data_IF_667092542150
#
_entry.id   IF_667092542150
#
_cell.length_a   1.000
_cell.length_b   1.000
_cell.length_c   1.000
_cell.angle_alpha   90.00
_cell.angle_beta   90.00
_cell.angle_gamma   90.00
#
_symmetry.space_group_name_H-M   'P 1'
#
loop_
_entity.id
_entity.type
_entity.pdbx_description
1 polymer ?
#
# COMPACT_ATOMS: atom_id res chain seq x y z
N UNK A 1 8.75 -3.89 21.98
CA UNK A 1 8.89 -4.52 20.63
C UNK A 1 7.72 -4.11 19.54
N UNK A 2 8.20 -3.49 19.01
CA UNK A 2 7.20 -2.44 17.69
C UNK A 2 6.41 -3.94 16.96
N UNK A 3 5.01 -3.43 17.40
CA UNK A 3 3.91 -4.55 16.21
C UNK A 3 3.65 -4.57 15.24
N UNK A 4 4.00 -5.13 14.19
CA UNK A 4 3.45 -4.47 12.72
C UNK A 4 2.01 -5.55 12.46
N UNK A 5 1.31 -4.50 12.07
CA UNK A 5 0.24 -5.26 11.67
C UNK A 5 0.29 -5.60 10.27
N UNK A 6 -0.34 -7.04 10.26
CA UNK A 6 -0.73 -7.90 8.80
C UNK A 6 -0.94 -6.91 7.71
N UNK A 7 -0.78 -7.56 6.68
CA UNK A 7 -1.08 -6.50 5.55
C UNK A 7 -2.76 -6.52 5.30
N UNK A 8 -3.61 -7.61 5.40
CA UNK A 8 -5.25 -7.54 5.60
C UNK A 8 -5.40 -6.86 6.83
N UNK A 9 -5.24 -6.36 7.95
CA UNK A 9 -5.61 -5.69 8.83
C UNK A 9 -5.35 -4.13 8.36
N UNK A 10 -4.22 -4.11 8.19
CA UNK A 10 -3.33 -2.83 7.37
C UNK A 10 -4.29 -2.22 6.59
N UNK A 11 -4.78 -2.86 5.64
CA UNK A 11 -5.87 -2.69 4.48
C UNK A 11 -6.91 -2.44 5.10
N UNK A 12 -7.41 -2.97 5.83
CA UNK A 12 -8.74 -3.07 6.42
C UNK A 12 -8.72 -1.64 7.44
N UNK A 13 -8.11 -1.38 7.94
CA UNK A 13 -8.01 0.00 8.66
C UNK A 13 -7.93 1.25 8.47
N UNK A 14 -7.42 1.53 6.76
CA UNK A 14 -6.86 2.48 5.94
C UNK A 14 -8.42 1.78 5.28
N UNK A 15 -9.01 1.33 5.15
CA UNK A 15 -10.51 0.99 4.36
C UNK A 15 -11.47 2.08 5.61
N UNK A 16 -11.48 1.29 6.48
CA UNK A 16 -12.23 2.48 7.55
C UNK A 16 -12.31 3.74 7.32
N UNK A 17 -11.01 4.53 7.30
CA UNK A 17 -11.10 5.97 6.83
C UNK A 17 -11.85 6.12 5.43
N UNK A 18 -12.20 5.28 4.84
CA UNK A 18 -12.19 5.64 3.34
C UNK A 18 -10.82 5.85 2.39
N UNK A 19 -9.92 5.11 2.71
CA UNK A 19 -8.50 5.38 2.00
C UNK A 19 -8.49 3.72 0.80
N UNK A 20 -8.42 4.36 -0.36
CA UNK A 20 -8.74 3.33 -1.42
C UNK A 20 -7.62 2.45 -1.46
N UNK A 21 -8.08 1.01 -0.71
CA UNK A 21 -6.76 0.01 -1.30
C UNK A 21 -7.54 -0.86 -2.18
N UNK A 22 -6.72 -1.93 -2.77
CA UNK A 22 -6.70 -3.26 -3.56
C UNK A 22 -7.39 -4.30 -2.95
N UNK A 23 -8.42 -4.69 -3.38
CA UNK A 23 -9.43 -5.56 -2.73
C UNK A 23 -8.57 -6.83 -2.12
N UNK A 24 -8.65 -7.38 -1.53
CA UNK A 24 -7.93 -8.70 -0.98
C UNK A 24 -8.90 -9.62 -0.06
N UNK A 25 -8.50 -11.09 -0.66
CA UNK A 25 -9.25 -12.15 0.47
C UNK A 25 -7.68 -12.90 1.07
N UNK A 26 -7.71 -13.69 2.29
CA UNK A 26 -6.91 -14.06 3.15
C UNK A 26 -7.35 -15.84 2.53
N UNK A 27 -7.06 -16.78 2.50
CA UNK A 27 -6.84 -17.98 2.14
C UNK A 27 -5.53 -18.64 2.82
N UNK A 28 -6.09 -19.79 3.28
CA UNK A 28 -5.44 -20.58 4.33
C UNK A 28 -5.58 -22.00 3.21
N UNK A 29 -6.07 -22.23 1.98
CA UNK A 29 -5.79 -23.40 1.32
C UNK A 29 -6.11 -23.35 -0.02
N UNK A 30 -5.46 -23.96 -0.58
CA UNK A 30 -5.45 -23.34 -2.66
C UNK A 30 -6.88 -23.58 -2.95
N UNK A 31 -7.78 -24.27 -2.15
CA UNK A 31 -9.47 -23.95 -3.06
C UNK A 31 -9.79 -22.61 -2.41
N UNK A 32 -9.53 -22.27 -0.99
CA UNK A 32 -9.91 -20.87 -0.74
C UNK A 32 -9.22 -19.71 -1.47
N UNK A 33 -8.29 -20.27 -2.56
CA UNK A 33 -7.52 -19.53 -2.84
C UNK A 33 -7.97 -19.18 -4.56
N UNK A 34 -8.42 -20.47 -4.84
CA UNK A 34 -8.52 -20.36 -6.44
C UNK A 34 -10.36 -19.40 -6.28
N UNK A 35 -11.26 -19.65 -5.31
CA UNK A 35 -12.34 -18.94 -5.14
C UNK A 35 -11.97 -17.38 -4.79
N UNK A 36 -11.73 -17.37 -3.80
CA UNK A 36 -10.68 -15.91 -3.84
C UNK A 36 -10.36 -15.06 -5.35
N UNK A 37 -9.31 -15.50 -6.05
CA UNK A 37 -8.92 -15.15 -7.40
C UNK A 37 -10.11 -15.38 -8.09
N UNK A 38 -11.30 -16.12 -8.73
CA UNK A 38 -12.32 -16.37 -9.20
C UNK A 38 -13.81 -14.91 -8.84
N UNK A 39 -13.82 -14.46 -7.98
CA UNK A 39 -14.86 -13.63 -7.15
C UNK A 39 -13.66 -12.17 -7.13
N UNK A 40 -12.27 -11.47 -7.31
CA UNK A 40 -11.74 -10.58 -7.76
C UNK A 40 -11.22 -10.61 -9.09
N UNK A 41 -12.12 -11.71 -10.17
CA UNK A 41 -11.48 -11.78 -11.69
C UNK A 41 -9.97 -11.59 -11.88
N UNK A 42 -9.27 -13.05 -12.77
CA UNK A 42 -7.94 -12.85 -12.82
C UNK A 42 -7.73 -11.69 -14.08
N UNK A 43 -6.45 -11.44 -13.73
CA UNK A 43 -5.11 -11.67 -13.19
C UNK A 43 -5.25 -11.24 -11.58
N UNK A 44 -4.78 -11.74 -11.03
CA UNK A 44 -4.99 -11.46 -9.54
C UNK A 44 -3.55 -11.67 -9.44
N UNK A 45 -2.84 -10.42 -7.85
CA UNK A 45 -1.86 -11.04 -6.89
C UNK A 45 -1.47 -11.53 -5.72
N UNK A 46 -0.73 -12.38 -5.61
CA UNK A 46 -0.66 -13.73 -4.31
C UNK A 46 0.13 -13.43 -3.67
N UNK A 47 0.28 -12.80 -2.17
CA UNK A 47 1.16 -12.69 -1.11
C UNK A 47 1.25 -13.14 0.03
N UNK A 48 2.13 -13.90 0.63
CA UNK A 48 2.35 -14.27 1.63
C UNK A 48 1.96 -13.20 2.70
N UNK A 49 1.08 -14.00 3.61
CA UNK A 49 0.23 -12.76 4.96
C UNK A 49 1.46 -13.86 6.27
N UNK A 50 2.01 -12.68 6.57
CA UNK A 50 2.78 -12.84 7.85
C UNK A 50 3.66 -11.45 8.16
N UNK A 51 3.13 -11.17 9.87
CA UNK A 51 3.68 -10.23 10.26
C UNK A 51 5.33 -10.12 10.74
N UNK A 52 5.95 -11.47 10.45
CA UNK A 52 7.18 -11.95 10.93
C UNK A 52 8.09 -11.46 9.32
N UNK A 53 7.28 -11.65 7.94
CA UNK A 53 7.95 -11.71 6.70
C UNK A 53 7.50 -10.07 6.08
N UNK A 54 8.18 -8.61 6.43
CA UNK A 54 7.95 -7.33 6.40
C UNK A 54 8.09 -7.45 4.60
N UNK A 55 8.78 -7.75 4.05
CA UNK A 55 9.63 -8.05 3.06
C UNK A 55 10.06 -9.22 1.70
N UNK A 56 8.37 -9.50 1.32
CA UNK A 56 7.88 -10.04 1.39
C UNK A 56 8.11 -10.64 -0.39
N UNK A 57 8.65 -9.08 -0.77
CA UNK A 57 9.40 -9.50 -2.23
C UNK A 57 10.44 -10.32 -1.96
N UNK A 58 11.63 -9.76 -1.21
CA UNK A 58 12.80 -10.22 -1.08
C UNK A 58 12.85 -11.70 -0.82
N UNK A 59 11.92 -11.77 0.39
CA UNK A 59 11.61 -13.29 0.50
C UNK A 59 11.09 -14.55 -0.67
N UNK A 60 10.87 -13.46 -2.06
CA UNK A 60 10.77 -14.33 -3.26
C UNK A 60 9.14 -14.89 -2.81
N UNK A 61 8.04 -14.21 -1.58
CA UNK A 61 6.55 -14.26 -1.62
C UNK A 61 5.12 -13.79 -1.98
N UNK A 62 6.36 -12.80 -3.51
CA UNK A 62 4.96 -12.06 -4.02
C UNK A 62 4.78 -12.49 -5.67
N UNK A 63 3.75 -13.12 -6.13
CA UNK A 63 3.52 -13.28 -7.50
C UNK A 63 2.15 -12.45 -7.61
N UNK A 64 2.67 -11.83 -9.06
CA UNK A 64 1.82 -10.62 -9.81
C UNK A 64 1.83 -11.48 -11.01
N UNK A 65 0.25 -10.81 -11.35
CA UNK A 65 -0.35 -11.30 -12.85
C UNK A 65 -0.24 -12.97 -12.60
N UNK A 66 -0.80 -12.82 -11.85
CA UNK A 66 -1.63 -14.83 -11.90
C UNK A 66 -3.30 -14.72 -12.78
N UNK A 67 -2.72 -15.68 -14.18
CA UNK A 67 -4.00 -15.70 -14.66
C UNK A 67 -5.05 -17.23 -15.35
N UNK A 68 -4.71 -17.81 -14.65
CA UNK A 68 -5.37 -19.13 -13.94
C UNK A 68 -5.55 -19.59 -12.61
N UNK A 69 -6.06 -20.78 -12.85
CA UNK A 69 -6.40 -21.39 -11.50
C UNK A 69 -5.06 -22.83 -11.45
N UNK A 70 -4.73 -22.67 -11.99
CA UNK A 70 -3.97 -23.90 -12.20
C UNK A 70 -2.17 -22.38 -12.30
N UNK A 71 -2.20 -21.26 -12.20
CA UNK A 71 -1.11 -20.53 -11.97
C UNK A 71 -1.11 -20.25 -10.79
N UNK A 72 -2.61 -20.41 -9.52
CA UNK A 72 -2.69 -19.85 -8.29
C UNK A 72 -2.76 -21.00 -7.49
N UNK A 73 -2.34 -22.28 -8.04
CA UNK A 73 -2.16 -23.16 -7.38
C UNK A 73 -0.53 -23.31 -7.01
N UNK A 74 0.22 -23.09 -8.35
CA UNK A 74 1.29 -23.21 -8.12
C UNK A 74 2.55 -21.81 -7.53
N UNK A 75 1.32 -20.68 -7.64
CA UNK A 75 1.73 -19.51 -6.73
C UNK A 75 1.29 -19.88 -5.93
N UNK A 76 0.49 -20.39 -4.90
CA UNK A 76 0.46 -20.71 -3.57
C UNK A 76 1.14 -21.98 -3.36
N UNK A 77 1.85 -23.27 -3.58
CA UNK A 77 2.67 -23.72 -3.40
C UNK A 77 4.13 -22.72 -2.66
N UNK A 78 4.34 -21.78 -4.43
CA UNK A 78 6.07 -21.60 -4.48
C UNK A 78 5.22 -20.22 -3.18
N UNK A 79 4.92 -19.52 -2.93
CA UNK A 79 4.73 -18.70 -2.02
C UNK A 79 4.76 -19.41 -0.11
N UNK A 80 4.20 -20.07 0.37
CA UNK A 80 4.06 -20.52 1.30
C UNK A 80 5.58 -21.63 1.87
N UNK A 81 6.39 -22.47 0.41
CA UNK A 81 7.79 -22.68 0.20
C UNK A 81 8.72 -21.56 0.56
N UNK A 82 8.57 -20.29 -0.21
CA UNK A 82 9.55 -19.33 -0.01
C UNK A 82 9.09 -18.68 1.07
N UNK A 83 8.40 -18.79 2.13
CA UNK A 83 8.03 -18.05 3.47
C UNK A 83 8.55 -19.30 4.09
N UNK A 84 8.46 -20.10 4.29
CA UNK A 84 9.15 -21.42 4.90
C UNK A 84 10.51 -21.31 4.78
N UNK A 85 11.32 -21.29 3.71
CA UNK A 85 13.07 -20.94 3.69
C UNK A 85 13.38 -19.78 4.00
N UNK A 86 12.58 -18.68 4.04
CA UNK A 86 13.11 -17.21 3.81
C UNK A 86 12.99 -17.21 5.83
N UNK A 87 12.19 -18.05 6.66
CA UNK A 87 12.18 -18.06 8.05
C UNK A 87 11.25 -18.92 8.62
N UNK A 88 12.17 -19.75 9.28
CA UNK A 88 11.11 -21.41 9.30
C UNK A 88 9.98 -20.91 10.69
N UNK A 89 10.51 -20.01 10.91
CA UNK A 89 9.88 -19.76 12.58
C UNK A 89 8.81 -18.84 12.40
N UNK A 90 8.89 -18.46 11.40
CA UNK A 90 7.44 -16.82 11.14
C UNK A 90 6.14 -17.98 11.08
N UNK A 91 5.76 -17.07 11.93
CA UNK A 91 3.70 -17.53 11.53
C UNK A 91 3.43 -16.86 10.19
N UNK A 92 2.76 -18.01 9.82
CA UNK A 92 1.95 -17.28 8.49
C UNK A 92 0.88 -17.75 8.79
N UNK A 93 -0.18 -16.59 8.50
CA UNK A 93 -1.36 -16.47 8.60
C UNK A 93 -1.98 -17.32 7.48
N UNK A 94 -1.66 -17.10 5.98
CA UNK A 94 -1.81 -17.69 4.77
C UNK A 94 -1.20 -16.62 3.63
N UNK A 95 -1.90 -17.07 2.66
CA UNK A 95 -1.78 -16.09 1.55
C UNK A 95 -3.15 -15.38 0.75
N UNK A 96 -2.25 -13.88 0.90
CA UNK A 96 -3.16 -12.99 0.16
C UNK A 96 -3.21 -12.56 -1.08
N UNK A 97 -4.88 -12.50 -1.59
CA UNK A 97 -5.38 -12.82 -2.63
C UNK A 97 -5.76 -11.62 -3.24
N UNK A 98 -5.25 -11.08 -3.87
CA UNK A 98 -5.48 -9.22 -4.35
C UNK A 98 -5.74 -8.88 -5.94
N UNK A 99 -6.61 -8.30 -6.00
CA UNK A 99 -7.13 -7.37 -7.43
C UNK A 99 -5.56 -6.81 -7.70
N UNK A 100 -5.50 -7.39 -9.27
CA UNK A 100 -4.31 -7.02 -9.57
C UNK A 100 -5.11 -5.40 -9.98
N UNK A 101 -4.79 -4.44 -9.60
CA UNK A 101 -4.91 -3.07 -9.32
C UNK A 101 -4.01 -2.80 -11.09
N UNK A 102 -4.78 -2.17 -11.51
CA UNK A 102 -4.18 -1.05 -13.21
C UNK A 102 -2.96 -0.66 -12.84
N UNK A 103 -1.97 -0.50 -13.90
CA UNK A 103 -0.99 0.56 -13.75
C UNK A 103 -1.23 2.20 -13.43
N UNK A 104 -0.78 3.07 -12.74
CA UNK A 104 -1.38 3.96 -12.86
C UNK A 104 0.09 4.90 -12.25
N UNK A 105 0.70 6.12 -12.16
CA UNK A 105 0.93 6.88 -11.84
C UNK A 105 0.93 6.83 -10.22
N UNK A 106 2.37 6.23 -9.87
CA UNK A 106 2.86 5.75 -8.70
C UNK A 106 3.39 6.92 -7.77
N UNK A 107 2.59 7.35 -6.80
CA UNK A 107 2.58 8.02 -5.66
C UNK A 107 3.04 7.39 -4.39
N UNK A 108 3.86 7.87 -3.21
CA UNK A 108 4.37 7.08 -2.13
C UNK A 108 3.25 8.35 -1.08
N UNK A 109 2.53 7.92 0.16
CA UNK A 109 1.97 8.53 1.14
C UNK A 109 2.22 7.64 2.40
N UNK A 110 2.76 8.29 3.54
CA UNK A 110 3.14 8.13 4.64
C UNK A 110 2.93 8.76 5.96
N UNK A 111 3.18 8.34 7.22
CA UNK A 111 3.40 9.02 8.28
C UNK A 111 4.70 8.00 9.17
N UNK A 112 5.31 9.18 9.61
CA UNK A 112 5.59 8.65 10.99
C UNK A 112 6.16 9.52 11.88
N UNK A 113 6.30 8.92 13.30
CA UNK A 113 5.89 10.20 14.48
C UNK A 113 8.25 9.92 14.36
N UNK A 114 8.15 11.31 14.78
CA UNK A 114 9.81 11.86 14.72
C UNK A 114 9.29 12.11 16.41
N UNK A 115 10.37 11.73 16.69
CA UNK A 115 10.85 11.80 18.22
C UNK A 115 10.62 13.34 19.36
N UNK A 116 11.16 14.35 18.25
CA UNK A 116 10.96 15.91 18.75
C UNK A 116 9.59 16.13 18.42
N UNK A 117 9.25 16.47 17.03
CA UNK A 117 8.07 17.08 16.53
C UNK A 117 6.59 15.98 16.76
N UNK A 118 6.86 14.70 17.27
CA UNK A 118 5.18 13.80 16.86
C UNK A 118 5.49 13.37 15.31
N UNK A 119 3.52 13.37 15.24
CA UNK A 119 3.47 12.69 13.92
C UNK A 119 3.61 13.72 12.76
N UNK A 120 4.54 13.18 11.68
CA UNK A 120 5.16 13.73 10.32
C UNK A 120 4.89 12.85 9.22
N UNK A 121 3.51 13.60 8.25
CA UNK A 121 3.03 13.16 7.30
C UNK A 121 3.78 13.25 6.33
N UNK A 122 3.54 12.62 4.76
CA UNK A 122 4.70 12.62 3.55
C UNK A 122 3.74 12.19 2.93
N UNK A 123 4.36 12.76 1.43
CA UNK A 123 3.53 12.59 -0.17
C UNK A 123 4.62 12.88 -0.35
N UNK A 124 4.88 11.69 -1.57
CA UNK A 124 5.99 11.96 -2.85
C UNK A 124 5.71 11.06 -3.93
N UNK A 125 6.91 11.40 -5.12
CA UNK A 125 6.85 10.43 -6.12
C UNK A 125 7.04 9.20 -5.88
N UNK A 126 6.29 8.28 -6.45
CA UNK A 126 6.50 6.64 -6.14
C UNK A 126 8.01 6.13 -7.22
N UNK A 127 8.13 4.85 -6.98
CA UNK A 127 8.55 4.07 -8.41
C UNK A 127 10.06 3.93 -7.11
N UNK A 128 11.00 3.11 -8.23
CA UNK A 128 12.00 2.57 -7.84
C UNK A 128 13.42 3.42 -7.33
N UNK A 129 12.69 5.10 -8.14
CA UNK A 129 13.90 6.31 -7.43
C UNK A 129 13.54 6.84 -6.31
N UNK A 130 12.66 6.57 -5.62
CA UNK A 130 12.37 7.50 -4.36
C UNK A 130 13.68 8.08 -3.49
N UNK A 131 14.23 6.81 -3.10
CA UNK A 131 15.47 7.18 -2.55
C UNK A 131 16.29 8.04 -2.53
N UNK A 132 16.30 7.68 -4.73
CA UNK A 132 17.81 8.56 -5.06
C UNK A 132 17.24 10.11 -5.25
N UNK A 133 15.95 10.12 -5.77
CA UNK A 133 15.88 11.31 -5.70
C UNK A 133 14.87 12.69 -4.97
N UNK A 134 14.81 11.69 -3.63
CA UNK A 134 14.12 12.09 -2.56
C UNK A 134 13.20 13.74 -2.69
N UNK A 135 12.37 12.99 -3.82
CA UNK A 135 11.06 14.14 -4.24
C UNK A 135 10.04 13.81 -3.01
N UNK A 136 10.20 14.44 -2.12
CA UNK A 136 9.16 14.25 -0.79
C UNK A 136 8.72 16.13 -0.33
N UNK A 137 7.32 15.49 0.21
CA UNK A 137 6.83 16.85 0.91
C UNK A 137 6.41 16.30 2.21
N UNK A 138 6.99 17.37 3.51
CA UNK A 138 6.32 16.37 4.37
C UNK A 138 5.78 17.87 5.60
N UNK A 139 5.09 17.35 6.25
CA UNK A 139 4.31 18.55 7.41
C UNK A 139 4.19 17.49 8.64
N UNK A 140 3.60 18.58 9.78
CA UNK A 140 3.66 18.08 10.91
C UNK A 140 1.75 17.76 10.85
N UNK A 141 1.35 16.85 11.39
CA UNK A 141 -0.37 16.75 11.81
C UNK A 141 -0.99 17.86 12.94
N UNK A 142 -1.83 18.03 12.94
CA UNK A 142 -2.82 17.67 11.75
C UNK A 142 -2.61 18.36 10.40
N UNK A 143 -3.30 18.41 9.53
CA UNK A 143 -2.83 19.11 8.29
C UNK A 143 -3.91 19.59 8.00
N UNK A 144 -4.17 20.90 7.13
CA UNK A 144 -5.12 21.16 6.23
C UNK A 144 -5.05 21.15 4.59
N UNK A 145 -6.39 21.08 4.04
CA UNK A 145 -6.71 21.00 2.52
C UNK A 145 -5.85 21.83 1.74
N UNK A 146 -5.32 22.70 2.11
CA UNK A 146 -3.82 23.63 2.04
C UNK A 146 -2.63 23.12 2.09
N UNK A 147 -2.60 22.71 2.94
CA UNK A 147 -1.43 22.37 3.22
C UNK A 147 -0.70 20.89 2.77
N UNK A 148 -1.93 19.72 2.21
CA UNK A 148 -1.88 19.05 1.61
C UNK A 148 -1.88 19.71 0.20
N UNK A 149 -2.71 20.66 -0.35
CA UNK A 149 -2.25 20.93 -1.56
C UNK A 149 -0.91 21.97 -1.99
N UNK A 150 -0.05 22.19 -1.01
CA UNK A 150 1.03 22.91 -1.08
C UNK A 150 1.94 21.96 -0.95
N UNK A 151 1.94 20.69 0.01
CA UNK A 151 2.95 19.35 -0.29
C UNK A 151 2.97 19.41 -1.40
N UNK A 152 2.08 18.77 -2.28
CA UNK A 152 1.97 18.39 -3.53
C UNK A 152 2.60 19.34 -4.44
N UNK A 153 2.45 20.52 -4.78
CA UNK A 153 3.22 21.50 -5.51
C UNK A 153 4.84 21.63 -5.22
N UNK A 154 5.33 21.13 -4.05
CA UNK A 154 6.59 21.24 -3.53
C UNK A 154 7.50 19.89 -4.14
N UNK A 155 6.60 18.73 -4.76
CA UNK A 155 7.15 17.35 -5.44
C UNK A 155 6.85 17.73 -6.76
N UNK A 156 7.57 16.96 -7.48
CA UNK A 156 7.78 16.87 -8.90
C UNK A 156 6.96 16.21 -9.61
N UNK A 157 5.98 15.50 -8.66
CA UNK A 157 4.50 14.35 -8.67
C UNK A 157 3.64 15.43 -9.19
N UNK A 158 3.57 16.58 -9.00
CA UNK A 158 2.98 17.76 -9.22
C UNK A 158 2.81 17.93 -10.47
N UNK A 159 4.02 18.10 -11.18
CA UNK A 159 4.58 18.47 -12.54
C UNK A 159 3.54 17.35 -13.35
N UNK A 160 3.58 16.16 -12.96
CA UNK A 160 3.30 14.82 -13.59
C UNK A 160 2.03 14.72 -13.49
N UNK A 161 1.34 15.04 -12.62
CA UNK A 161 -0.16 15.22 -12.52
C UNK A 161 -1.02 16.45 -12.92
N UNK A 162 -0.12 17.35 -12.92
CA UNK A 162 -0.50 18.33 -14.30
C UNK A 162 -0.87 18.18 -15.57
N UNK A 163 -0.12 17.30 -15.92
CA UNK A 163 -0.04 17.21 -17.68
C UNK A 163 1.13 16.61 -18.27
N UNK A 164 1.92 16.97 -17.63
CA UNK A 164 3.39 16.38 -18.21
C UNK A 164 3.84 15.44 -19.87
N UNK A 165 2.78 15.15 -19.86
CA UNK A 165 2.68 13.77 -20.83
C UNK A 165 1.22 13.52 -21.23
N UNK A 166 0.67 14.64 -21.47
CA UNK A 166 -1.11 14.77 -21.89
C UNK A 166 -1.84 14.46 -21.16
N UNK A 167 -1.41 13.45 -19.81
CA UNK A 167 -2.43 13.08 -19.16
C UNK A 167 -2.64 13.66 -17.64
N UNK A 168 -3.75 14.27 -17.42
CA UNK A 168 -4.00 15.06 -16.10
C UNK A 168 -4.48 13.83 -14.97
N UNK A 169 -3.82 13.64 -14.10
CA UNK A 169 -4.05 12.74 -12.91
C UNK A 169 -5.28 13.31 -11.73
N UNK A 170 -5.89 12.37 -10.95
CA UNK A 170 -6.90 12.60 -10.05
C UNK A 170 -6.09 13.76 -8.56
N UNK A 171 -5.63 14.60 -8.74
CA UNK A 171 -5.08 15.15 -7.87
C UNK A 171 -5.74 15.83 -6.36
N UNK A 172 -7.27 15.69 -6.47
CA UNK A 172 -8.11 15.59 -5.51
C UNK A 172 -8.41 14.50 -4.68
N UNK A 173 -8.12 13.23 -5.48
CA UNK A 173 -8.41 11.96 -4.46
C UNK A 173 -6.93 11.82 -3.77
N UNK A 174 -6.26 12.37 -4.28
CA UNK A 174 -5.00 12.34 -3.66
C UNK A 174 -4.80 13.44 -2.53
N UNK A 175 -5.28 14.30 -2.18
CA UNK A 175 -5.52 15.42 -1.13
C UNK A 175 -6.52 14.76 -0.18
N UNK A 176 -7.71 14.19 -0.84
CA UNK A 176 -7.98 13.68 0.23
C UNK A 176 -7.70 12.48 1.11
N UNK A 177 -7.10 11.22 0.38
CA UNK A 177 -6.20 10.72 0.84
C UNK A 177 -5.26 11.18 1.99
N UNK A 178 -4.66 12.29 1.50
CA UNK A 178 -3.39 13.28 2.52
C UNK A 178 -4.78 13.72 4.00
N UNK A 179 -5.79 13.92 3.76
CA UNK A 179 -6.33 14.57 5.28
C UNK A 179 -7.24 13.16 5.59
N UNK A 180 -7.21 12.19 5.00
CA UNK A 180 -8.10 10.89 5.66
C UNK A 180 -6.99 10.47 6.16
N UNK A 181 -5.75 10.30 6.04
CA UNK A 181 -4.84 9.91 6.66
C UNK A 181 -4.42 10.34 7.91
N UNK A 182 -4.60 11.89 7.83
CA UNK A 182 -4.44 12.85 8.93
C UNK A 182 -5.23 12.74 9.82
N UNK A 183 -6.64 12.28 9.60
CA UNK A 183 -7.73 12.07 10.42
C UNK A 183 -7.49 10.95 11.48
N UNK A 184 -6.91 9.83 10.32
CA UNK A 184 -6.45 8.10 11.15
C UNK A 184 -5.42 8.29 12.20
N UNK A 185 -4.15 9.42 11.85
CA UNK A 185 -3.30 9.10 13.17
C UNK A 185 -3.98 10.38 14.18
N UNK A 186 -4.22 11.28 14.37
CA UNK A 186 -5.23 11.52 15.07
C UNK A 186 -5.85 10.99 16.09
N UNK A 187 -6.56 10.42 15.48
CA UNK A 187 -7.63 9.23 16.27
C UNK A 187 -7.16 8.11 17.05
N UNK A 188 -5.68 7.38 16.15
CA UNK A 188 -4.95 6.57 15.99
C UNK A 188 -3.23 6.95 16.90
N UNK A 189 -3.60 7.49 18.01
CA UNK A 189 -1.87 7.61 18.67
C UNK A 189 -1.20 6.56 19.32
N UNK A 190 -1.40 5.24 18.99
CA UNK A 190 -0.87 3.80 18.95
C UNK A 190 0.45 3.72 17.65
N UNK A 191 -0.50 4.17 16.83
CA UNK A 191 0.81 4.32 15.35
C UNK A 191 1.92 5.15 15.29
N UNK A 192 3.08 4.48 15.08
CA UNK A 192 4.01 5.07 14.94
C UNK A 192 4.68 5.24 13.65
N UNK A 193 4.29 4.72 12.86
CA UNK A 193 4.47 4.66 11.56
C UNK A 193 3.57 3.81 10.58
N UNK A 194 3.16 4.81 9.39
CA UNK A 194 2.18 4.29 8.11
C UNK A 194 3.07 4.61 6.76
N UNK A 195 3.29 3.28 5.97
CA UNK A 195 3.47 3.93 4.98
C UNK A 195 2.92 3.02 3.89
N UNK A 196 2.14 3.59 2.35
CA UNK A 196 1.44 3.08 1.59
C UNK A 196 1.88 3.37 0.65
N UNK A 197 2.28 2.29 -0.11
CA UNK A 197 3.25 2.56 -1.21
C UNK A 197 3.74 0.88 -2.11
N UNK A 198 3.06 1.12 -3.56
CA UNK A 198 2.69 2.12 -3.91
C UNK A 198 0.73 2.33 -4.02
N UNK A 199 1.03 3.77 -3.72
CA UNK A 199 -0.17 4.51 -4.51
C UNK A 199 -0.64 4.94 -5.50
N UNK A 200 -1.31 4.40 -6.21
CA UNK A 200 -1.36 4.70 -7.72
C UNK A 200 -2.51 5.67 -7.75
N UNK A 201 -2.00 6.66 -8.70
CA UNK A 201 -3.14 7.90 -9.24
C UNK A 201 -3.55 7.32 -10.24
N UNK A 202 -4.70 7.40 -10.57
CA UNK A 202 -5.33 7.12 -12.37
C UNK A 202 -5.61 8.69 -12.49
N UNK A 203 -6.36 8.50 -13.84
CA UNK A 203 -6.65 9.90 -15.01
C UNK A 203 -7.83 10.82 -14.20
N UNK A 204 -7.60 12.04 -14.23
CA UNK A 204 -8.80 12.51 -13.56
C UNK A 204 -10.54 12.34 -13.42
N UNK A 205 -10.89 12.05 -12.64
CA UNK A 205 -11.86 11.56 -12.31
C UNK A 205 -11.87 9.67 -11.92
N UNK A 206 -10.82 9.23 -11.93
CA UNK A 206 -10.72 8.01 -11.99
C UNK A 206 -10.36 7.72 -10.52
N UNK A 207 -9.86 8.25 -9.93
CA UNK A 207 -9.22 8.04 -8.47
C UNK A 207 -8.01 7.79 -8.05
N UNK A 208 -7.56 6.94 -6.87
CA UNK A 208 -6.59 6.10 -6.77
C UNK A 208 -7.04 4.81 -5.82
N UNK A 209 -5.40 4.17 -5.92
CA UNK A 209 -5.39 3.26 -5.16
C UNK A 209 -4.30 2.77 -4.33
N UNK A 210 -3.95 2.72 -3.49
CA UNK A 210 -3.07 1.46 -2.55
C UNK A 210 -2.80 0.28 -2.73
N UNK A 211 -1.78 -0.13 -2.88
CA UNK A 211 -1.70 -1.61 -3.38
C UNK A 211 -0.94 -2.08 -2.43
N UNK A 212 -0.10 -1.83 -1.47
CA UNK A 212 0.71 -1.95 -0.12
C UNK A 212 0.61 -1.27 0.25
N UNK A 213 0.64 -1.63 1.64
CA UNK A 213 0.91 -1.08 3.30
C UNK A 213 1.50 -1.62 4.28
N UNK A 214 2.60 -0.63 5.23
CA UNK A 214 2.90 -1.27 6.52
C UNK A 214 2.09 -0.14 7.33
N UNK A 215 1.87 -1.07 8.56
CA UNK A 215 1.47 0.25 9.83
C UNK A 215 2.04 -0.69 11.00
N UNK A 216 3.06 0.26 11.66
CA UNK A 216 3.93 0.43 12.74
C UNK A 216 3.00 0.80 13.88
N UNK A 217 2.76 0.02 14.88
CA UNK A 217 2.35 0.04 16.27
C UNK A 217 3.02 0.11 17.16
N UNK A 218 2.93 1.17 18.59
CA UNK A 218 4.09 1.23 19.61
C UNK A 218 4.34 0.03 20.67
#
# INVERSE_FOLDING_TARGET
MSKCLNELDARNLLSQYEISMAKSFLSKTIEEAKEAAQKLELPVVMKILSSDIIHKTEAGCVFVGVKTEEEVEEAFTKVCDNANRYNPDAKIDGVLIQEMAPAGLEAIIGMKKDPQFGPVIMVGSGGIYVEVFKDVALRLLPITRLDASKMLTETKLSQIINGARGIVYDKETLINTLLKLSDLIIENPTIEEIDINPFFLYEEGKGAKGVDALIKLA
#
